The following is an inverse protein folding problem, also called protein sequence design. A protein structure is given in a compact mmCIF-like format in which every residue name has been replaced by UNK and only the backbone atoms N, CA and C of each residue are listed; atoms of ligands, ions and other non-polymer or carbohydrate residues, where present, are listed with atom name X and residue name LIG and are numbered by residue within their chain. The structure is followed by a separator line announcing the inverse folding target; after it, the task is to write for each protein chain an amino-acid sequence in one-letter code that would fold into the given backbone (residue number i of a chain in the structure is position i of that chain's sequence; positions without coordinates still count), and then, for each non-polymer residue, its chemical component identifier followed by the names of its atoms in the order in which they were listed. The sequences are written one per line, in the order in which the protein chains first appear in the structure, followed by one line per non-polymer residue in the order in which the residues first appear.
data_IF_652783460723
#
_entry.id   IF_652783460723
#
_cell.length_a   1.000
_cell.length_b   1.000
_cell.length_c   1.000
_cell.angle_alpha   90.00
_cell.angle_beta   90.00
_cell.angle_gamma   90.00
#
_symmetry.space_group_name_H-M   'P 1'
#
loop_
_entity.id
_entity.type
_entity.pdbx_description
1 polymer ?
#
# COMPACT_ATOMS: atom_id res chain seq x y z
N UNK A 1 22.79 -12.17 -14.01
CA UNK A 1 21.50 -13.48 -13.33
C UNK A 1 21.44 -13.23 -12.21
N UNK A 2 22.03 -13.83 -11.31
CA UNK A 2 22.46 -14.03 -9.68
C UNK A 2 21.95 -12.64 -9.45
N UNK A 3 22.84 -11.69 -9.32
CA UNK A 3 22.39 -10.25 -8.33
C UNK A 3 21.09 -9.67 -8.53
N UNK A 4 20.38 -10.39 -9.96
CA UNK A 4 19.07 -9.82 -9.55
C UNK A 4 18.04 -10.62 -9.83
N UNK A 5 18.17 -12.02 -9.39
CA UNK A 5 17.12 -12.64 -8.39
C UNK A 5 16.96 -12.81 -6.83
N UNK A 6 18.77 -12.39 -6.73
CA UNK A 6 18.84 -12.13 -4.91
C UNK A 6 18.23 -10.89 -4.55
N UNK A 7 18.46 -9.89 -5.76
CA UNK A 7 17.76 -8.47 -4.71
C UNK A 7 15.90 -8.71 -5.06
N UNK A 8 15.60 -9.14 -5.68
CA UNK A 8 14.10 -9.44 -6.07
C UNK A 8 13.43 -10.50 -4.50
N UNK A 9 14.11 -10.95 -4.17
CA UNK A 9 14.02 -12.28 -3.22
C UNK A 9 14.09 -11.02 -1.75
N UNK A 10 15.46 -10.23 -2.45
CA UNK A 10 15.06 -9.65 -1.13
C UNK A 10 14.23 -8.87 -0.72
N UNK A 11 13.81 -8.12 -1.80
CA UNK A 11 12.95 -6.81 -2.14
C UNK A 11 11.70 -7.15 -1.35
N UNK A 12 11.67 -8.86 -2.18
CA UNK A 12 9.72 -9.05 -1.81
C UNK A 12 9.98 -9.68 -0.43
N UNK A 13 10.64 -10.64 0.24
CA UNK A 13 10.98 -10.55 1.81
C UNK A 13 10.75 -9.50 2.62
N UNK A 14 11.59 -8.45 2.06
CA UNK A 14 11.47 -7.02 3.19
C UNK A 14 9.98 -6.18 2.94
N UNK A 15 9.35 -6.72 1.61
CA UNK A 15 7.85 -5.92 1.53
C UNK A 15 7.15 -6.61 2.13
N UNK A 16 7.06 -8.10 2.37
CA UNK A 16 6.16 -8.74 3.46
C UNK A 16 6.50 -8.78 4.72
N UNK A 17 7.87 -8.55 5.25
CA UNK A 17 7.84 -8.45 6.44
C UNK A 17 7.52 -7.01 7.14
N UNK A 18 7.37 -6.27 6.36
CA UNK A 18 6.97 -4.63 6.24
C UNK A 18 5.55 -4.49 6.77
N UNK A 19 4.80 -5.12 5.74
CA UNK A 19 3.36 -5.49 5.83
C UNK A 19 2.83 -6.32 6.98
N UNK A 20 3.75 -7.32 7.41
CA UNK A 20 3.59 -8.28 8.74
C UNK A 20 3.68 -7.67 9.77
N UNK A 21 4.83 -6.66 9.77
CA UNK A 21 4.81 -6.01 10.73
C UNK A 21 3.96 -4.63 11.02
N UNK A 22 3.32 -4.42 10.18
CA UNK A 22 2.64 -3.18 10.11
C UNK A 22 1.05 -3.68 10.84
N UNK A 23 0.90 -5.30 10.42
CA UNK A 23 -0.39 -5.79 10.84
C UNK A 23 -0.33 -6.27 12.04
N UNK A 24 0.94 -6.71 12.61
CA UNK A 24 1.18 -6.78 13.97
C UNK A 24 1.11 -5.89 15.11
N UNK A 25 1.37 -4.61 14.67
CA UNK A 25 1.37 -3.09 15.21
C UNK A 25 -0.34 -2.89 15.83
N UNK A 26 -0.83 -2.72 14.66
CA UNK A 26 -2.69 -3.25 14.42
C UNK A 26 -2.98 -3.81 15.22
N UNK A 27 -2.56 -5.57 15.14
CA UNK A 27 -3.43 -6.27 15.88
C UNK A 27 -2.94 -6.44 17.70
N UNK A 28 -2.16 -5.21 17.73
CA UNK A 28 -1.17 -5.04 18.75
C UNK A 28 -2.08 -4.18 19.59
N UNK A 29 -2.29 -3.20 18.54
CA UNK A 29 -3.04 -1.84 19.23
C UNK A 29 -4.58 -1.84 19.52
N UNK A 30 -4.83 -3.17 18.66
CA UNK A 30 -6.69 -3.18 18.77
C UNK A 30 -6.99 -4.37 20.49
N UNK A 31 -5.42 -4.98 20.88
CA UNK A 31 -5.90 -5.47 22.44
C UNK A 31 -5.42 -4.67 23.06
N UNK A 32 -5.12 -2.84 22.94
CA UNK A 32 -4.41 -2.30 23.85
C UNK A 32 -5.57 -1.31 24.06
N UNK A 33 -6.59 -0.94 22.81
CA UNK A 33 -7.49 -0.15 23.02
C UNK A 33 -6.73 1.15 21.99
N UNK A 34 -5.75 1.11 21.25
CA UNK A 34 -4.78 2.00 20.88
C UNK A 34 -5.08 2.43 19.33
N UNK A 35 -6.11 1.94 18.91
CA UNK A 35 -5.93 1.82 17.61
C UNK A 35 -6.09 3.24 16.91
N UNK A 36 -6.73 4.02 17.50
CA UNK A 36 -6.85 5.54 16.71
C UNK A 36 -5.55 6.62 16.96
N UNK A 37 -4.41 6.46 18.06
CA UNK A 37 -3.39 6.89 18.35
C UNK A 37 -2.54 6.17 16.91
N UNK A 38 -2.25 4.98 17.27
CA UNK A 38 -1.99 4.25 16.28
C UNK A 38 -1.83 4.12 14.52
N UNK A 39 -3.28 4.12 14.26
CA UNK A 39 -3.81 4.45 12.96
C UNK A 39 -3.16 5.85 12.67
N UNK A 40 -3.47 6.97 13.45
CA UNK A 40 -2.53 8.25 13.30
C UNK A 40 -0.77 8.34 12.66
N UNK A 41 -0.05 7.53 13.77
CA UNK A 41 1.22 7.30 13.48
C UNK A 41 1.63 6.30 13.01
N UNK A 42 1.46 5.02 12.69
CA UNK A 42 1.51 4.05 11.77
C UNK A 42 1.52 3.82 10.54
N UNK A 43 1.18 5.06 9.84
CA UNK A 43 1.30 5.22 8.61
C UNK A 43 2.56 5.79 7.73
N UNK A 44 3.21 6.47 8.91
CA UNK A 44 5.43 6.75 8.77
C UNK A 44 5.98 5.36 8.54
N UNK A 45 5.86 4.30 9.13
CA UNK A 45 6.42 3.20 9.02
C UNK A 45 6.12 2.10 7.21
N UNK A 46 5.46 1.98 6.62
CA UNK A 46 5.67 2.17 5.46
C UNK A 46 5.87 3.42 4.88
N UNK A 47 5.25 4.69 4.26
CA UNK A 47 5.96 5.61 3.95
C UNK A 47 7.86 6.01 4.01
N UNK A 48 8.22 5.37 5.26
CA UNK A 48 9.94 5.88 5.47
C UNK A 48 10.57 4.14 4.81
N UNK A 49 9.89 3.32 5.25
CA UNK A 49 10.34 2.04 4.65
C UNK A 49 10.31 1.96 3.27
N UNK A 50 9.41 2.16 3.06
CA UNK A 50 8.95 2.32 1.09
C UNK A 50 10.40 3.17 0.32
N UNK A 51 10.87 4.24 1.67
CA UNK A 51 11.67 5.52 0.17
C UNK A 51 12.23 4.88 -0.12
N UNK A 52 13.06 3.61 0.99
CA UNK A 52 14.53 3.72 0.41
C UNK A 52 15.07 2.88 -0.76
N UNK A 53 13.98 1.91 -1.30
CA UNK A 53 13.47 1.39 -2.60
C UNK A 53 13.52 2.07 -3.95
N UNK A 54 13.42 1.58 -5.01
CA UNK A 54 13.39 2.27 -6.25
C UNK A 54 11.89 2.09 -6.13
N UNK A 55 11.80 2.87 -7.59
CA UNK A 55 10.29 3.75 -7.65
C UNK A 55 9.61 2.53 -8.26
N UNK A 56 9.85 1.43 -8.96
CA UNK A 56 9.57 0.07 -9.00
C UNK A 56 8.92 -0.53 -7.91
N UNK A 57 9.83 -0.96 -6.90
CA UNK A 57 10.26 -1.52 -5.82
C UNK A 57 8.84 -0.80 -4.78
N UNK A 58 8.95 0.81 -4.64
CA UNK A 58 8.27 1.30 -4.03
C UNK A 58 7.14 0.98 -4.37
N UNK A 59 6.45 1.19 -5.51
CA UNK A 59 5.14 1.09 -6.90
C UNK A 59 4.36 -0.26 -5.94
N UNK A 60 5.59 -1.53 -6.11
CA UNK A 60 4.92 -2.93 -5.63
C UNK A 60 4.82 -2.87 -4.48
N UNK A 61 5.50 -2.45 -3.59
CA UNK A 61 5.14 -2.29 -1.80
C UNK A 61 3.76 -1.12 -1.81
N UNK A 62 3.51 -0.49 -1.98
CA UNK A 62 2.21 0.36 -1.79
C UNK A 62 0.84 -0.56 -2.58
N UNK A 63 1.04 -1.42 -3.78
CA UNK A 63 -0.07 -2.01 -4.44
C UNK A 63 -0.13 -3.00 -3.51
N UNK A 64 0.95 -3.98 -2.56
CA UNK A 64 1.03 -4.82 -1.51
C UNK A 64 0.40 -4.27 -0.22
N UNK A 65 0.23 -3.43 -0.10
CA UNK A 65 -0.24 -2.37 1.38
C UNK A 65 -1.47 -2.31 0.90
N UNK A 66 -2.14 -1.47 -0.44
CA UNK A 66 -3.60 -1.66 -0.75
C UNK A 66 -4.12 -3.10 -0.96
N UNK A 67 -3.66 -3.83 -1.28
CA UNK A 67 -4.29 -5.49 -1.35
C UNK A 67 -4.27 -5.51 0.35
N UNK A 68 -3.42 -5.06 1.42
CA UNK A 68 -3.29 -5.31 2.68
C UNK A 68 -4.31 -4.82 3.34
N UNK A 69 -4.96 -3.57 2.86
CA UNK A 69 -5.48 -2.54 3.33
C UNK A 69 -6.83 -3.68 3.40
N UNK A 70 -7.27 -3.71 2.13
CA UNK A 70 -8.61 -4.43 1.63
C UNK A 70 -9.08 -5.43 2.25
N UNK A 71 -7.85 -6.27 2.36
CA UNK A 71 -8.36 -7.42 3.70
C UNK A 71 -8.20 -7.00 4.68
N UNK A 72 -8.80 -5.98 5.28
CA UNK A 72 -8.84 -5.87 6.79
C UNK A 72 -9.77 -5.99 7.89
N UNK A 73 -11.04 -6.40 6.66
CA UNK A 73 -12.19 -6.90 7.13
C UNK A 73 -12.61 -8.19 6.46
N UNK A 74 -11.72 -8.65 5.50
CA UNK A 74 -12.66 -10.04 5.19
C UNK A 74 -12.60 -10.82 6.34
N UNK A 75 -11.85 -11.34 7.56
CA UNK A 75 -12.46 -12.00 8.38
C UNK A 75 -13.68 -11.88 9.00
N UNK A 76 -14.63 -10.56 8.64
CA UNK A 76 -15.71 -10.55 9.12
C UNK A 76 -16.62 -11.25 8.02
N UNK A 77 -16.43 -11.61 6.71
CA UNK A 77 -16.90 -12.70 5.62
C UNK A 77 -18.18 -12.21 5.11
N UNK A 78 -18.94 -10.86 5.04
CA UNK A 78 -20.20 -10.72 4.68
C UNK A 78 -19.64 -10.08 3.16
N UNK A 79 -20.58 -10.54 2.22
CA UNK A 79 -20.81 -10.03 0.91
C UNK A 79 -20.41 -9.02 0.50
N UNK A 80 -20.63 -7.72 1.12
CA UNK A 80 -20.27 -6.34 1.01
C UNK A 80 -18.75 -6.28 1.11
N UNK A 81 -18.23 -6.94 2.12
CA UNK A 81 -16.85 -6.55 2.54
C UNK A 81 -16.04 -7.48 1.49
N UNK A 82 -16.34 -8.63 1.17
CA UNK A 82 -16.02 -9.28 -0.20
C UNK A 82 -15.73 -8.82 -1.30
N UNK A 83 -16.83 -8.21 -1.59
CA UNK A 83 -17.31 -7.03 -3.12
C UNK A 83 -16.23 -6.12 -2.77
N UNK A 84 -16.19 -5.07 -1.64
CA UNK A 84 -14.70 -4.02 -1.42
C UNK A 84 -13.65 -4.28 -1.72
N UNK A 85 -13.63 -6.38 -1.00
CA UNK A 85 -11.84 -6.05 -1.06
C UNK A 85 -11.57 -6.18 -2.40
N UNK A 86 -12.14 -7.46 -3.22
CA UNK A 86 -12.00 -7.38 -5.09
C UNK A 86 -12.14 -6.38 -5.52
N UNK A 87 -12.88 -4.42 -5.39
CA UNK A 87 -12.25 -3.71 -5.89
C UNK A 87 -11.11 -3.03 -5.81
N UNK A 88 -10.75 -3.00 -4.29
CA UNK A 88 -9.38 -2.73 -3.83
C UNK A 88 -8.52 -3.43 -4.39
N UNK A 89 -8.69 -4.72 -4.45
CA UNK A 89 -7.80 -6.05 -5.12
C UNK A 89 -7.07 -5.27 -6.91
N UNK A 90 -8.61 -5.15 -7.42
CA UNK A 90 -8.20 -4.76 -8.91
C UNK A 90 -7.85 -3.19 -8.82
N UNK A 91 -7.82 -2.15 -8.03
CA UNK A 91 -7.36 -1.04 -7.86
C UNK A 91 -5.50 -1.14 -8.01
N UNK A 92 -5.74 -1.90 -6.64
CA UNK A 92 -4.19 -2.45 -6.58
C UNK A 92 -3.85 -2.84 -8.02
N UNK A 93 -3.91 -3.59 -8.43
CA UNK A 93 -3.14 -4.57 -9.60
C UNK A 93 -3.21 -3.81 -10.94
N UNK A 94 -4.57 -2.79 -11.16
CA UNK A 94 -4.71 -1.33 -12.22
C UNK A 94 -3.69 -0.29 -11.74
N UNK A 95 -3.30 -0.09 -10.90
CA UNK A 95 -2.42 0.73 -9.79
C UNK A 95 -0.71 0.61 -10.43
N UNK A 96 -0.59 -1.07 -9.70
CA UNK A 96 0.77 -1.81 -10.67
C UNK A 96 1.05 -1.91 -11.79
N UNK A 97 0.00 -2.50 -12.59
CA UNK A 97 0.26 -2.39 -13.92
C UNK A 97 0.61 -0.66 -15.00
N UNK A 98 -0.51 0.08 -14.61
CA UNK A 98 -0.20 1.23 -14.97
C UNK A 98 0.74 2.46 -14.55
N UNK A 99 1.52 2.06 -13.37
CA UNK A 99 2.20 2.63 -12.77
C UNK A 99 1.58 3.81 -11.99
N UNK A 100 0.21 3.52 -11.78
CA UNK A 100 -0.57 4.86 -11.45
C UNK A 100 -0.55 4.93 -9.92
N UNK A 101 -0.01 5.96 -8.98
CA UNK A 101 -0.15 6.15 -7.90
C UNK A 101 -1.30 6.58 -7.25
N UNK A 102 -1.61 7.60 -8.11
CA UNK A 102 -3.24 8.26 -8.37
C UNK A 102 -4.60 7.33 -8.23
N UNK A 103 -4.26 5.95 -8.90
CA UNK A 103 -5.24 4.72 -8.92
C UNK A 103 -5.09 4.13 -7.34
N UNK A 104 -4.08 4.26 -6.95
CA UNK A 104 -3.83 3.43 -5.76
C UNK A 104 -3.95 4.34 -4.39
N UNK A 105 -3.68 6.14 -4.50
CA UNK A 105 -4.24 7.19 -3.35
C UNK A 105 -6.09 7.03 -3.74
N UNK A 106 -6.43 6.45 -4.69
CA UNK A 106 -8.18 6.67 -5.28
C UNK A 106 -8.66 5.58 -4.22
N UNK A 107 -8.09 4.21 -4.14
CA UNK A 107 -8.61 2.87 -3.40
C UNK A 107 -8.54 3.56 -2.14
N UNK A 108 -7.38 3.78 -1.64
CA UNK A 108 -7.16 4.41 -0.06
C UNK A 108 -8.06 5.52 0.23
N UNK A 109 -8.92 6.43 -0.87
CA UNK A 109 -9.66 7.78 0.10
C UNK A 109 -10.81 6.90 -0.69
N UNK A 110 -11.21 5.92 -1.59
CA UNK A 110 -12.51 4.87 -1.36
C UNK A 110 -12.96 3.99 0.09
N UNK A 111 -11.41 3.57 0.58
CA UNK A 111 -11.88 2.37 1.70
C UNK A 111 -11.96 3.34 2.79
N UNK A 112 -11.52 4.72 2.72
CA UNK A 112 -12.22 5.82 3.95
C UNK A 112 -13.88 5.91 4.05
N UNK A 113 -14.00 5.92 2.44
CA UNK A 113 -15.83 6.09 2.27
C UNK A 113 -16.39 5.03 2.87
N UNK A 114 -16.03 3.70 2.33
CA UNK A 114 -16.49 2.57 2.97
C UNK A 114 -16.27 2.35 4.42
N UNK A 115 -15.06 3.21 5.29
CA UNK A 115 -15.28 3.25 7.03
C UNK A 115 -16.18 3.47 7.83
N UNK A 116 -17.16 4.84 6.59
CA UNK A 116 -18.28 5.60 7.53
C UNK A 116 -19.10 4.85 7.66
N UNK A 117 -19.61 4.00 6.79
CA UNK A 117 -20.68 2.58 7.43
C UNK A 117 -20.56 1.92 8.44
N UNK A 118 -21.91 2.21 9.09
CA UNK A 118 -22.00 1.52 10.31
C UNK A 118 -21.66 -0.05 10.33
N UNK A 119 -21.03 -0.75 10.71
CA UNK A 119 -20.74 -2.16 10.98
C UNK A 119 -21.11 -2.86 12.51
N UNK A 120 -21.15 -3.94 12.71
CA UNK A 120 -21.07 -4.72 13.49
C UNK A 120 -19.94 -5.33 14.18
N UNK A 121 -19.17 -5.17 14.61
CA UNK A 121 -17.79 -4.59 14.89
C UNK A 121 -17.19 -5.70 16.31
N UNK A 122 -16.34 -6.77 16.64
CA UNK A 122 -16.05 -7.34 17.91
C UNK A 122 -15.43 -5.55 18.60
N UNK A 123 -16.01 -5.77 19.81
CA UNK A 123 -15.47 -4.72 20.78
C UNK A 123 -13.90 -4.15 20.90
N UNK A 124 -13.44 -5.15 20.94
CA UNK A 124 -11.78 -4.94 20.29
C UNK A 124 -11.37 -4.32 18.97
N UNK A 125 -12.51 -4.62 17.95
CA UNK A 125 -11.99 -3.69 16.42
C UNK A 125 -13.12 -2.36 16.28
N UNK A 126 -13.82 -1.89 17.58
CA UNK A 126 -14.47 -0.70 17.41
C UNK A 126 -14.19 -0.02 17.01
N UNK A 127 -13.21 0.84 17.49
CA UNK A 127 -12.24 1.78 16.58
C UNK A 127 -11.37 1.70 15.70
N UNK A 128 -11.68 0.19 14.85
CA UNK A 128 -11.04 0.33 13.45
C UNK A 128 -11.26 1.36 12.66
N UNK A 129 -12.82 1.70 12.52
CA UNK A 129 -12.79 2.02 11.21
C UNK A 129 -11.87 3.71 11.24
N UNK A 130 -12.47 4.04 12.24
CA UNK A 130 -11.25 5.73 12.23
C UNK A 130 -10.20 5.56 12.50
N UNK A 131 -9.36 4.56 13.24
CA UNK A 131 -8.29 4.63 12.71
C UNK A 131 -7.72 3.96 11.19
N UNK A 132 -8.49 3.40 10.98
CA UNK A 132 -8.16 3.57 9.10
C UNK A 132 -8.55 4.25 8.48
N UNK A 133 -9.49 5.48 8.51
CA UNK A 133 -9.64 6.76 8.11
C UNK A 133 -8.70 7.14 7.92
N UNK A 134 -7.78 7.41 9.13
CA UNK A 134 -6.45 8.21 9.43
C UNK A 134 -5.46 7.74 8.89
N UNK A 135 -5.12 6.62 8.90
CA UNK A 135 -3.98 5.63 8.36
C UNK A 135 -4.26 6.14 6.86
N UNK A 136 -5.43 5.97 6.24
CA UNK A 136 -5.51 5.89 4.93
C UNK A 136 -5.42 7.35 3.95
N UNK A 137 -6.07 8.66 4.91
CA UNK A 137 -5.89 9.62 4.70
C UNK A 137 -4.34 9.90 4.50
N UNK A 138 -3.52 9.92 5.47
CA UNK A 138 -2.34 10.25 5.55
C UNK A 138 -1.48 9.63 4.43
N UNK A 139 -2.03 8.42 4.20
CA UNK A 139 -1.08 7.16 2.96
C UNK A 139 -2.02 7.94 1.96
N UNK A 140 -2.90 8.15 1.51
CA UNK A 140 -3.89 8.83 0.14
C UNK A 140 -3.11 9.95 -0.10
N UNK A 141 -2.78 10.93 0.77
CA UNK A 141 -2.56 12.44 0.07
C UNK A 141 -0.71 12.02 0.05
N UNK A 142 -0.24 11.56 1.00
CA UNK A 142 1.02 11.19 0.38
C UNK A 142 1.31 10.26 -1.07
N UNK A 143 0.56 9.41 -1.47
CA UNK A 143 0.53 9.27 -2.74
C UNK A 143 0.01 9.76 -4.07
N UNK A 144 -0.81 11.07 -3.77
CA UNK A 144 -0.90 11.84 -4.22
C UNK A 144 0.19 12.86 -4.86
N UNK A 145 0.77 13.35 -3.35
CA UNK A 145 2.02 14.42 -3.51
C UNK A 145 3.23 13.64 -3.86
N UNK A 146 3.52 12.01 -3.90
CA UNK A 146 4.52 11.88 -4.52
C UNK A 146 4.52 10.85 -6.07
N UNK A 147 3.02 11.23 -6.61
CA UNK A 147 3.29 11.15 -7.51
C UNK A 147 3.94 11.42 -9.10
N UNK A 148 4.59 12.38 -8.62
CA UNK A 148 5.37 13.20 -9.74
C UNK A 148 6.69 12.84 -9.73
N UNK A 149 7.47 12.73 -8.37
CA UNK A 149 8.77 11.50 -8.38
C UNK A 149 8.47 10.72 -8.75
N UNK A 150 7.72 9.58 -8.00
CA UNK A 150 7.69 8.22 -8.81
C UNK A 150 7.71 7.84 -10.19
N UNK A 151 6.55 8.88 -11.21
CA UNK A 151 6.77 8.75 -12.17
C UNK A 151 7.52 9.28 -13.08
N UNK A 152 7.97 10.72 -12.60
CA UNK A 152 9.86 10.97 -13.07
C UNK A 152 10.92 10.05 -13.50
N UNK A 153 10.85 9.56 -12.02
CA UNK A 153 12.18 8.43 -11.70
C UNK A 153 11.77 7.32 -13.14
N UNK A 154 10.34 6.66 -12.79
CA UNK A 154 10.26 5.31 -13.75
C UNK A 154 9.94 5.79 -15.40
N UNK A 155 9.66 7.44 -15.53
CA UNK A 155 10.15 7.81 -16.79
C UNK A 155 11.80 7.82 -17.11
N UNK A 156 12.71 8.37 -16.21
CA UNK A 156 13.47 8.62 -16.89
C UNK A 156 14.86 7.04 -16.80
N UNK A 157 14.51 6.63 -16.13
CA UNK A 157 14.86 4.27 -15.77
C UNK A 157 14.34 4.23 -17.39
N UNK A 158 13.49 5.03 -18.40
CA UNK A 158 13.05 3.76 -19.73
C UNK A 158 14.35 4.60 -20.20
N UNK A 159 14.41 6.22 -20.61
CA UNK A 159 15.01 6.59 -21.48
C UNK A 159 16.09 6.16 -21.00
N UNK A 160 17.06 5.99 -20.29
CA UNK A 160 17.92 5.73 -19.81
C UNK A 160 18.60 4.46 -20.54
N UNK A 161 17.64 3.44 -20.15
CA UNK A 161 17.25 1.92 -20.88
C UNK A 161 17.82 2.18 -22.48
N UNK A 162 16.91 2.86 -23.24
CA UNK A 162 16.56 2.74 -24.62
C UNK A 162 17.81 3.69 -24.68
N UNK A 163 18.79 4.59 -24.36
CA UNK A 163 19.58 4.91 -24.97
C UNK A 163 20.91 3.75 -24.98
N UNK A 164 21.02 3.04 -23.58
CA UNK A 164 21.91 2.26 -23.46
C UNK A 164 22.00 1.19 -24.28
N UNK A 165 20.57 1.13 -24.81
CA UNK A 165 20.52 -0.17 -26.16
C UNK A 165 20.81 0.49 -27.76
N UNK A 166 20.89 1.60 -27.57
CA UNK A 166 21.52 2.33 -29.14
C UNK A 166 22.89 2.16 -29.05
N UNK A 167 23.25 2.41 -27.80
CA UNK A 167 24.64 2.76 -27.77
C UNK A 167 25.83 1.40 -27.94
N UNK A 168 25.19 0.14 -27.68
CA UNK A 168 25.40 -1.24 -27.79
C UNK A 168 25.39 -1.68 -28.71
N UNK A 169 24.08 -1.50 -29.87
CA UNK A 169 23.47 -1.86 -31.19
C UNK A 169 24.57 -1.67 -32.38
N UNK A 170 26.08 -0.59 -32.05
CA UNK A 170 26.90 -0.27 -33.41
C UNK A 170 28.31 -0.64 -32.66
#
# INVERSE_FOLDING_TARGET
MVVRVLRAVLVTGYLIALVLLTGAAVGFAARQGWLVPVGLILPVLPIVGLRWLRAKEQLAGWSLFTVWLGSTYLPIGTPPEVAVFLVILGAAFVGYRYRSTQLLAMAWFAHIAWDVFPRDLPAVLADLPAACMLFDGIVGVYLCASWRRLFDASAAEVFRRAGETVLRGN
#
